data_IF_447341881445
#
_entry.id   IF_447341881445
#
_cell.length_a   1.000
_cell.length_b   1.000
_cell.length_c   1.000
_cell.angle_alpha   90.00
_cell.angle_beta   90.00
_cell.angle_gamma   90.00
#
_symmetry.space_group_name_H-M   'P 1'
#
loop_
_entity.id
_entity.type
_entity.pdbx_description
1 polymer ?
#
# COMPACT_ATOMS: atom_id res chain seq x y z
N UNK A 1 29.11 3.65 2.58
CA UNK A 1 28.30 3.88 2.19
C UNK A 1 26.74 3.77 2.83
N UNK A 2 25.90 4.98 2.65
CA UNK A 2 24.30 4.68 3.42
C UNK A 2 23.95 4.27 2.73
N UNK A 3 22.82 2.75 2.90
CA UNK A 3 21.72 3.01 1.96
C UNK A 3 20.68 4.03 2.41
N UNK A 4 19.71 4.24 1.97
CA UNK A 4 19.09 4.75 1.83
C UNK A 4 17.77 3.90 2.33
N UNK A 5 16.70 4.86 3.22
CA UNK A 5 15.98 4.48 4.62
C UNK A 5 14.76 4.50 3.82
N UNK A 6 13.97 3.09 4.37
CA UNK A 6 12.75 2.72 3.38
C UNK A 6 11.46 4.46 2.90
N UNK A 7 11.60 5.03 4.17
CA UNK A 7 11.14 5.87 4.14
C UNK A 7 11.63 7.11 3.04
N UNK A 8 12.92 6.96 2.88
CA UNK A 8 13.45 7.83 1.47
C UNK A 8 12.96 7.19 -0.03
N UNK A 9 13.54 6.24 0.03
CA UNK A 9 12.91 5.53 -1.00
C UNK A 9 11.33 5.11 -1.71
N UNK A 10 10.67 5.29 -0.35
CA UNK A 10 9.06 5.63 -0.44
C UNK A 10 8.85 6.37 -0.82
N UNK A 11 9.68 7.55 -1.04
CA UNK A 11 9.27 9.22 -1.27
C UNK A 11 9.65 9.21 -2.62
N UNK A 12 10.74 8.19 -2.78
CA UNK A 12 10.90 8.31 -4.75
C UNK A 12 10.09 7.56 -5.47
N UNK A 13 9.01 6.96 -5.08
CA UNK A 13 8.24 6.17 -5.25
C UNK A 13 8.44 4.35 -5.29
N UNK A 14 9.17 4.42 -4.63
CA UNK A 14 9.45 3.05 -4.57
C UNK A 14 8.56 2.07 -4.52
N UNK A 15 7.52 0.90 -5.18
CA UNK A 15 6.19 0.27 -4.41
C UNK A 15 6.93 -0.87 -3.63
N UNK A 16 8.05 -1.13 -3.27
CA UNK A 16 7.98 -2.35 -2.72
C UNK A 16 8.52 -1.62 -1.05
N UNK A 17 9.20 -0.75 -0.92
CA UNK A 17 9.60 0.09 0.27
C UNK A 17 8.19 0.76 0.86
N UNK A 18 7.14 1.29 0.08
CA UNK A 18 5.90 1.58 0.19
C UNK A 18 5.14 0.30 0.73
N UNK A 19 5.16 -1.27 0.11
CA UNK A 19 4.55 -2.03 0.88
C UNK A 19 5.21 -2.90 2.09
N UNK A 20 6.38 -2.58 2.02
CA UNK A 20 6.93 -2.97 3.26
C UNK A 20 6.81 -1.99 4.78
N UNK A 21 6.55 -0.45 4.17
CA UNK A 21 6.21 0.59 5.42
C UNK A 21 4.52 0.05 5.76
N UNK A 22 3.65 0.00 4.59
CA UNK A 22 2.23 -0.73 5.26
C UNK A 22 2.22 -1.67 5.57
N UNK A 23 2.71 -3.13 5.40
CA UNK A 23 3.05 -4.05 5.96
C UNK A 23 3.70 -4.18 7.51
N UNK A 24 4.62 -3.44 7.84
CA UNK A 24 5.25 -2.72 9.21
C UNK A 24 4.17 -2.36 9.73
N UNK A 25 3.12 -0.98 9.32
CA UNK A 25 2.62 -1.07 10.10
C UNK A 25 1.26 -1.45 10.84
N UNK A 26 0.77 -2.34 9.37
CA UNK A 26 -0.50 -3.29 9.95
C UNK A 26 0.05 -4.91 10.08
N UNK A 27 0.93 -5.70 10.47
CA UNK A 27 1.48 -6.72 10.60
C UNK A 27 0.96 -7.23 11.95
N UNK A 28 0.42 -5.77 13.31
CA UNK A 28 -0.01 -6.60 14.24
C UNK A 28 -1.31 -6.88 14.06
N UNK A 29 -2.03 -6.28 13.17
CA UNK A 29 -3.42 -6.68 12.52
C UNK A 29 -3.82 -8.07 11.81
N UNK A 30 -2.41 -8.32 10.98
CA UNK A 30 -2.61 -10.18 10.34
C UNK A 30 -2.71 -9.90 9.16
N UNK A 31 -2.45 -8.31 8.45
CA UNK A 31 -2.03 -7.74 7.16
C UNK A 31 -0.66 -7.54 6.39
N UNK A 32 -0.99 -8.01 5.26
CA UNK A 32 0.31 -7.92 4.02
C UNK A 32 0.18 -6.90 3.46
N UNK A 33 1.06 -6.54 2.87
CA UNK A 33 0.96 -5.39 1.52
C UNK A 33 1.93 -5.61 0.84
N UNK A 34 1.06 -5.78 -0.63
CA UNK A 34 2.19 -5.95 -1.52
C UNK A 34 1.56 -4.94 -2.58
N UNK A 35 2.56 -3.78 -3.45
CA UNK A 35 2.49 -2.74 -4.28
C UNK A 35 3.34 -3.00 -5.44
N UNK A 36 2.60 -2.59 -6.32
CA UNK A 36 3.48 -2.50 -8.10
C UNK A 36 3.07 -0.96 -8.70
N UNK A 37 3.89 -0.27 -9.11
CA UNK A 37 4.04 0.28 -9.89
C UNK A 37 3.89 0.13 -11.08
N UNK A 38 2.86 1.04 -12.01
CA UNK A 38 2.96 0.96 -13.68
C UNK A 38 2.35 2.55 -13.88
N UNK A 39 3.53 2.97 -14.62
CA UNK A 39 3.43 4.18 -14.36
C UNK A 39 3.65 5.04 -13.74
N UNK A 40 2.36 6.27 -13.48
CA UNK A 40 2.59 6.91 -12.20
C UNK A 40 0.99 6.08 -11.55
N UNK A 41 0.61 5.01 -11.68
CA UNK A 41 -0.39 4.52 -10.92
C UNK A 41 0.24 3.22 -9.90
N UNK A 42 -0.02 3.84 -8.68
CA UNK A 42 0.59 2.66 -7.95
C UNK A 42 -0.78 1.53 -7.34
N UNK A 43 -0.38 0.38 -7.27
CA UNK A 43 -1.33 -0.51 -6.99
C UNK A 43 -1.23 -1.49 -5.77
N UNK A 44 -1.86 -1.17 -4.79
CA UNK A 44 -1.73 -1.46 -3.49
C UNK A 44 -2.53 -2.84 -3.05
N UNK A 45 -2.09 -4.21 -2.88
CA UNK A 45 -2.99 -5.18 -2.88
C UNK A 45 -2.36 -5.76 -1.14
N UNK A 46 -3.95 -5.49 -0.20
CA UNK A 46 -4.02 -5.64 1.35
C UNK A 46 -4.30 -7.56 0.71
N UNK A 47 -3.84 -8.02 1.86
CA UNK A 47 -4.07 -9.64 2.16
C UNK A 47 -4.31 -9.73 4.02
N UNK A 48 -4.87 -10.63 3.99
CA UNK A 48 -5.41 -10.78 5.74
C UNK A 48 -6.16 -12.38 5.76
N UNK A 49 -6.06 -13.09 6.89
CA UNK A 49 -7.10 -14.46 6.80
C UNK A 49 -9.09 -13.90 6.72
N UNK A 50 -8.62 -12.52 7.24
CA UNK A 50 -9.84 -12.27 6.88
C UNK A 50 -9.51 -10.85 5.91
N UNK A 51 -11.48 -10.40 4.92
CA UNK A 51 -11.28 -9.43 4.42
C UNK A 51 -10.56 -7.93 4.73
N UNK A 52 -9.52 -7.20 4.36
CA UNK A 52 -9.61 -6.16 5.46
C UNK A 52 -10.04 -5.10 5.55
N UNK A 53 -10.73 -4.49 6.49
CA UNK A 53 -11.69 -3.37 6.52
C UNK A 53 -10.75 -2.23 5.47
N UNK A 54 -12.06 -1.77 4.38
CA UNK A 54 -12.29 -1.31 3.53
C UNK A 54 -12.28 0.40 4.09
N UNK A 55 -12.81 1.08 4.48
CA UNK A 55 -12.68 2.61 5.26
C UNK A 55 -10.91 2.55 6.24
N UNK A 56 -10.95 1.53 6.73
CA UNK A 56 -9.78 1.66 7.39
C UNK A 56 -8.17 1.61 6.44
N UNK A 57 -8.49 0.63 6.17
CA UNK A 57 -7.25 0.48 5.19
C UNK A 57 -7.21 1.76 4.26
N UNK A 58 -8.21 2.25 3.81
CA UNK A 58 -8.07 3.55 2.68
C UNK A 58 -7.97 4.59 3.72
N UNK A 59 -8.20 4.99 4.44
CA UNK A 59 -7.76 6.08 5.49
C UNK A 59 -6.53 5.87 5.79
N UNK A 60 -5.71 4.96 6.40
CA UNK A 60 -4.59 4.75 6.23
C UNK A 60 -3.84 4.69 5.62
N UNK A 61 -3.60 4.18 4.18
CA UNK A 61 -2.87 4.78 3.09
C UNK A 61 -2.59 5.96 2.58
N UNK A 62 -4.44 6.57 2.37
CA UNK A 62 -4.14 8.06 2.13
C UNK A 62 -3.65 8.70 3.11
N UNK A 63 -3.34 8.46 4.41
CA UNK A 63 -2.66 9.30 5.28
C UNK A 63 -1.62 9.17 5.18
N UNK A 64 -0.64 7.59 4.67
CA UNK A 64 0.63 7.50 4.78
C UNK A 64 1.38 8.11 3.55
N UNK A 65 0.58 8.22 2.36
CA UNK A 65 0.99 8.75 1.11
C UNK A 65 0.99 10.30 1.46
N UNK A 66 0.22 10.94 1.80
CA UNK A 66 0.09 12.48 1.79
C UNK A 66 1.11 12.42 2.36
N UNK A 67 1.38 11.99 4.12
CA UNK A 67 2.81 12.15 4.66
C UNK A 67 4.21 12.20 3.78
N UNK A 68 4.16 11.19 3.04
CA UNK A 68 5.56 10.95 2.02
C UNK A 68 5.72 11.86 1.03
N UNK A 69 4.37 12.33 0.60
CA UNK A 69 4.57 13.51 -0.75
C UNK A 69 5.10 12.72 -2.03
N UNK A 70 5.16 11.48 -2.23
CA UNK A 70 5.57 11.09 -3.21
C UNK A 70 5.35 11.34 -4.79
N UNK A 71 5.71 12.68 -5.39
CA UNK A 71 4.90 13.34 -6.32
C UNK A 71 5.00 12.74 -7.56
N UNK A 72 6.07 11.08 -7.68
CA UNK A 72 5.81 10.58 -9.01
C UNK A 72 4.49 9.81 -9.21
N UNK A 73 3.93 9.70 -7.72
CA UNK A 73 2.95 8.37 -7.72
C UNK A 73 1.36 10.09 -7.93
N UNK A 74 0.86 9.50 -9.33
CA UNK A 74 -0.60 10.31 -9.47
C UNK A 74 -1.80 9.78 -9.17
N UNK A 75 -1.89 8.78 -9.24
CA UNK A 75 -2.65 7.58 -8.56
C UNK A 75 -2.81 6.52 -8.27
N UNK A 76 -3.67 6.36 -6.94
CA UNK A 76 -3.57 4.90 -6.36
C UNK A 76 -4.83 4.09 -6.26
N UNK A 77 -4.56 2.91 -6.39
CA UNK A 77 -5.31 2.02 -6.56
C UNK A 77 -5.52 0.83 -4.99
N UNK A 78 -6.21 0.55 -4.21
CA UNK A 78 -6.00 -0.18 -3.43
C UNK A 78 -7.10 -1.03 -3.26
N UNK A 79 -6.40 -2.21 -3.04
CA UNK A 79 -7.59 -4.11 -2.96
C UNK A 79 -6.89 -4.79 -1.69
N UNK A 80 -8.15 -4.61 -1.15
CA UNK A 80 -8.35 -5.72 -0.08
C UNK A 80 -8.78 -7.21 -0.35
N UNK A 81 -8.15 -8.02 0.01
CA UNK A 81 -8.28 -9.47 -0.52
C UNK A 81 -8.30 -10.46 0.48
N UNK A 82 -8.76 -11.55 0.56
CA UNK A 82 -8.55 -12.43 1.65
C UNK A 82 -7.73 -13.63 1.21
N UNK A 83 -6.68 -14.26 1.94
CA UNK A 83 -6.00 -15.26 1.83
C UNK A 83 -6.37 -16.47 1.02
N UNK A 84 -6.33 -16.98 0.08
CA UNK A 84 -6.80 -17.99 -0.01
C UNK A 84 -7.63 -17.67 -1.53
N UNK A 85 -8.40 -16.59 -2.06
CA UNK A 85 -9.40 -16.49 -3.06
C UNK A 85 -8.24 -15.74 -4.03
N UNK A 86 -8.99 -16.05 -5.00
CA UNK A 86 -8.02 -15.53 -6.92
C UNK A 86 -8.86 -13.78 -6.57
N UNK A 87 -9.47 -13.42 -6.60
CA UNK A 87 -10.02 -12.17 -6.77
C UNK A 87 -10.27 -11.39 -5.34
N UNK A 88 -9.70 -9.69 -5.12
CA UNK A 88 -10.42 -8.89 -4.58
C UNK A 88 -11.83 -8.74 -3.75
N UNK A 89 -11.82 -8.63 -2.41
CA UNK A 89 -13.08 -8.40 -1.96
C UNK A 89 -13.60 -7.00 -2.15
N UNK A 90 -13.10 -6.17 -2.52
CA UNK A 90 -13.09 -4.79 -2.74
C UNK A 90 -12.11 -4.23 -3.48
N UNK A 91 -11.95 -2.93 -4.21
CA UNK A 91 -10.90 -2.15 -4.59
C UNK A 91 -11.30 -0.43 -4.37
N UNK A 92 -10.50 0.10 -4.37
CA UNK A 92 -11.00 1.56 -4.38
C UNK A 92 -10.00 2.26 -5.07
N UNK A 93 -10.08 3.17 -6.10
CA UNK A 93 -9.24 4.09 -6.31
C UNK A 93 -9.17 5.01 -5.67
N UNK A 94 -7.87 6.08 -5.53
CA UNK A 94 -7.85 7.09 -5.26
C UNK A 94 -6.76 7.73 -6.19
N UNK A 95 -7.49 9.30 -6.05
CA UNK A 95 -6.87 10.12 -7.02
C UNK A 95 -6.33 11.48 -6.13
#
# INVERSE_FOLDING_TARGET
MTQPSLSELAKQGNPNAIASLITRSLSPQGITAKASLKGDCLRVMLESLQVPDQQAAVQFIRKGLTKLKAESIKTVKIYGRQVGTDFPAWSHPLC
#
